data_IF_502138044247
#
_entry.id   IF_502138044247
#
_cell.length_a   1.000
_cell.length_b   1.000
_cell.length_c   1.000
_cell.angle_alpha   90.00
_cell.angle_beta   90.00
_cell.angle_gamma   90.00
#
_symmetry.space_group_name_H-M   'P 1'
#
loop_
_entity.id
_entity.type
_entity.pdbx_description
1 polymer ?
#
# COMPACT_ATOMS: atom_id res chain seq x y z
N UNK A 1 20.41 -5.89 29.07
CA UNK A 1 18.77 -5.20 29.13
C UNK A 1 18.88 -4.22 28.01
N UNK A 2 18.63 -4.41 27.17
CA UNK A 2 19.28 -2.77 26.52
C UNK A 2 17.81 -1.96 26.57
N UNK A 3 18.42 -0.42 27.12
CA UNK A 3 17.11 0.15 27.42
C UNK A 3 16.12 0.59 26.12
N UNK A 4 15.08 0.85 26.32
CA UNK A 4 13.97 0.95 25.53
C UNK A 4 14.90 2.06 24.59
N UNK A 5 14.44 2.27 23.31
CA UNK A 5 14.91 3.67 22.12
C UNK A 5 14.12 4.52 22.56
N UNK A 6 14.45 5.73 23.11
CA UNK A 6 14.49 7.03 23.34
C UNK A 6 14.13 7.75 22.04
N UNK A 7 12.27 8.24 22.42
CA UNK A 7 12.10 8.80 21.23
C UNK A 7 11.97 10.92 21.35
N UNK A 8 12.17 11.33 20.86
CA UNK A 8 12.18 12.77 20.87
C UNK A 8 11.75 13.34 19.56
N UNK A 9 11.14 14.68 19.45
CA UNK A 9 10.42 15.33 18.53
C UNK A 9 10.81 16.78 18.05
N UNK A 10 10.98 17.18 17.53
CA UNK A 10 11.65 18.41 16.58
C UNK A 10 10.71 19.03 16.24
N UNK A 11 11.12 20.21 15.67
CA UNK A 11 10.00 20.88 14.16
C UNK A 11 11.46 21.70 13.64
N UNK A 12 11.08 21.29 12.23
CA UNK A 12 12.23 21.91 11.32
C UNK A 12 11.48 23.68 11.14
N UNK A 13 12.90 24.42 10.19
CA UNK A 13 12.23 25.80 10.54
C UNK A 13 11.17 26.22 9.98
N UNK A 14 10.44 25.20 8.96
CA UNK A 14 9.02 25.54 8.50
C UNK A 14 8.00 25.13 9.61
N UNK A 15 7.68 24.84 10.56
CA UNK A 15 6.84 24.46 11.84
C UNK A 15 6.65 22.70 11.62
N UNK A 16 7.37 22.09 10.59
CA UNK A 16 7.09 20.58 10.46
C UNK A 16 7.82 19.90 11.73
N UNK A 17 6.61 19.10 12.08
CA UNK A 17 7.04 17.76 13.47
C UNK A 17 7.84 16.76 12.75
N UNK A 18 8.58 16.23 13.54
CA UNK A 18 9.51 15.14 12.86
C UNK A 18 9.70 14.62 14.46
N UNK A 19 10.02 13.16 14.36
CA UNK A 19 9.95 12.53 15.63
C UNK A 19 11.56 11.79 15.41
N UNK A 20 12.38 11.56 16.33
CA UNK A 20 13.68 11.15 16.31
C UNK A 20 13.61 9.72 17.51
N UNK A 21 13.98 8.47 16.78
CA UNK A 21 14.33 7.15 17.87
C UNK A 21 15.93 7.81 18.17
N UNK A 22 16.50 7.39 18.88
CA UNK A 22 17.74 7.09 19.74
C UNK A 22 17.80 6.09 20.55
N UNK A 23 18.96 5.32 19.70
CA UNK A 23 19.48 4.31 20.48
C UNK A 23 20.60 3.81 20.58
N UNK A 24 20.67 3.63 21.96
CA UNK A 24 22.04 3.24 22.32
C UNK A 24 22.68 1.75 22.32
N UNK A 25 23.34 1.46 21.31
CA UNK A 25 23.97 0.34 21.38
C UNK A 25 25.52 -0.20 21.54
N UNK A 26 25.98 -1.11 22.25
CA UNK A 26 27.18 -1.83 22.39
C UNK A 26 27.71 -2.04 20.83
N UNK A 27 27.25 -2.62 19.66
CA UNK A 27 27.60 -2.95 18.93
C UNK A 27 26.18 -3.06 17.67
N UNK A 28 26.82 -2.47 16.34
CA UNK A 28 26.50 -2.97 15.06
C UNK A 28 25.24 -4.10 14.76
N UNK A 29 23.69 -4.16 14.51
CA UNK A 29 23.34 -4.78 14.10
C UNK A 29 22.37 -4.61 13.12
N UNK A 30 22.70 -5.59 12.07
CA UNK A 30 21.71 -5.06 10.38
C UNK A 30 20.06 -5.05 10.49
N UNK A 31 19.22 -5.48 11.93
CA UNK A 31 17.94 -5.20 12.20
C UNK A 31 17.91 -3.08 12.47
N UNK A 32 19.21 -2.77 13.08
CA UNK A 32 19.00 -0.84 12.99
C UNK A 32 19.10 -0.29 11.93
N UNK A 33 19.02 -1.04 10.39
CA UNK A 33 18.96 -0.74 9.36
C UNK A 33 17.39 -0.82 8.50
N UNK A 34 16.72 -1.67 9.57
CA UNK A 34 15.21 -1.86 9.18
C UNK A 34 14.86 -0.41 9.55
N UNK A 35 13.74 0.56 9.06
CA UNK A 35 13.21 2.04 9.09
C UNK A 35 12.96 1.69 10.45
N UNK A 36 12.24 2.92 10.85
CA UNK A 36 12.05 2.50 12.51
C UNK A 36 10.27 2.32 12.01
N UNK A 37 9.38 2.05 13.01
CA UNK A 37 8.12 2.27 12.73
C UNK A 37 7.38 3.37 12.74
N UNK A 38 6.25 3.44 11.43
CA UNK A 38 5.92 4.95 11.19
C UNK A 38 5.45 5.59 12.42
N UNK A 39 4.85 5.12 13.45
CA UNK A 39 4.34 5.38 14.36
C UNK A 39 5.25 6.18 15.65
N UNK A 40 6.61 5.59 15.76
CA UNK A 40 7.70 5.77 16.07
C UNK A 40 8.38 6.80 15.91
N UNK A 41 9.04 6.67 14.86
CA UNK A 41 10.38 7.94 14.36
C UNK A 41 10.25 7.78 12.80
N UNK A 42 10.34 9.32 12.41
CA UNK A 42 11.10 9.55 11.15
C UNK A 42 12.77 9.03 10.96
N UNK A 43 13.13 9.64 12.12
CA UNK A 43 14.55 8.86 11.63
C UNK A 43 15.39 8.05 12.57
N UNK A 44 15.99 8.12 12.63
CA UNK A 44 17.11 6.56 13.91
C UNK A 44 18.51 7.47 13.63
N UNK A 45 18.88 7.57 15.30
CA UNK A 45 19.77 8.23 15.71
C UNK A 45 20.82 6.92 16.60
N UNK A 46 21.51 5.84 16.07
CA UNK A 46 21.96 4.99 16.42
C UNK A 46 23.63 5.43 17.22
N UNK A 47 23.72 5.50 18.44
CA UNK A 47 24.85 5.69 19.32
C UNK A 47 25.83 4.23 19.59
N UNK A 48 27.28 4.45 18.84
CA UNK A 48 27.44 3.21 19.40
C UNK A 48 28.97 3.90 18.95
N UNK A 49 29.93 2.66 20.14
CA UNK A 49 31.13 2.99 20.43
C UNK A 49 32.13 2.28 18.65
N UNK A 50 31.40 1.44 18.24
CA UNK A 50 31.96 0.85 17.13
C UNK A 50 32.09 1.72 15.98
N UNK A 51 32.93 1.75 14.97
CA UNK A 51 32.61 2.35 13.09
C UNK A 51 31.12 1.93 13.06
N UNK A 52 30.56 3.03 11.87
CA UNK A 52 29.29 2.63 11.07
C UNK A 52 29.68 1.82 9.97
N UNK A 53 28.88 0.85 9.85
CA UNK A 53 29.00 0.07 8.25
C UNK A 53 28.92 0.81 7.34
N UNK A 54 29.79 0.67 6.11
CA UNK A 54 29.44 1.31 4.64
C UNK A 54 27.74 0.81 4.51
N UNK A 55 27.56 2.12 3.69
CA UNK A 55 26.71 1.70 2.83
C UNK A 55 24.79 2.23 3.93
N UNK A 56 25.46 2.90 4.66
CA UNK A 56 23.89 2.85 5.71
C UNK A 56 22.94 3.84 4.65
N UNK A 57 21.20 3.45 5.42
CA UNK A 57 20.42 4.17 4.57
C UNK A 57 20.25 6.21 5.09
N UNK A 58 20.41 6.69 4.34
CA UNK A 58 20.15 8.20 4.74
C UNK A 58 19.41 8.68 5.47
N UNK A 59 18.07 7.48 6.23
CA UNK A 59 17.93 8.16 7.07
C UNK A 59 18.08 7.70 8.68
N UNK A 60 19.23 7.16 8.83
CA UNK A 60 19.76 6.23 9.67
C UNK A 60 21.20 7.20 10.13
N UNK A 61 21.22 7.97 11.54
CA UNK A 61 22.66 8.85 11.92
C UNK A 61 23.15 7.88 12.71
N UNK A 62 24.69 7.71 12.04
CA UNK A 62 25.49 7.08 13.11
C UNK A 62 26.17 8.15 13.90
N UNK A 63 26.44 7.51 15.17
CA UNK A 63 27.28 8.60 15.91
C UNK A 63 28.00 7.94 16.94
N UNK A 64 29.19 7.60 16.59
CA UNK A 64 30.30 7.45 16.83
C UNK A 64 30.62 7.56 18.82
N UNK A 65 31.03 6.54 19.44
CA UNK A 65 31.34 6.69 20.76
C UNK A 65 30.11 6.42 21.55
N UNK A 66 31.07 6.70 23.18
CA UNK A 66 29.91 6.51 24.17
C UNK A 66 29.08 8.06 24.69
N UNK A 67 29.04 8.76 24.03
CA UNK A 67 28.81 10.38 24.84
C UNK A 67 27.17 10.36 24.82
N UNK A 68 26.85 11.29 25.74
CA UNK A 68 25.51 11.78 25.73
C UNK A 68 25.73 12.78 24.82
N UNK A 69 24.79 12.62 23.73
CA UNK A 69 24.34 13.35 22.46
C UNK A 69 23.70 15.14 23.14
N UNK A 70 23.63 15.85 23.08
CA UNK A 70 23.22 16.97 23.14
C UNK A 70 21.96 17.05 22.09
N UNK A 71 21.07 17.81 22.99
CA UNK A 71 19.47 18.10 21.91
C UNK A 71 19.80 18.98 20.59
N UNK A 72 20.53 20.02 20.71
CA UNK A 72 21.09 20.76 20.01
C UNK A 72 21.94 19.87 18.16
N UNK A 73 22.51 19.10 18.94
CA UNK A 73 23.20 18.27 17.67
C UNK A 73 22.31 17.20 17.44
N UNK A 74 21.65 16.86 17.98
CA UNK A 74 20.45 15.52 17.48
C UNK A 74 19.57 16.42 16.44
N UNK A 75 18.64 17.51 17.13
CA UNK A 75 17.99 18.17 15.90
C UNK A 75 18.40 18.65 14.59
N UNK A 76 19.82 19.45 14.29
CA UNK A 76 20.77 19.61 13.76
C UNK A 76 20.89 18.01 12.22
N UNK A 77 21.49 17.38 12.98
CA UNK A 77 22.00 15.82 12.29
C UNK A 77 20.15 15.20 11.77
N UNK A 78 19.39 15.03 12.51
CA UNK A 78 17.89 14.79 12.54
C UNK A 78 17.24 15.17 11.07
N UNK A 79 17.33 16.61 11.16
CA UNK A 79 16.96 17.18 10.31
C UNK A 79 16.98 17.28 8.91
N UNK A 80 18.42 17.01 8.75
CA UNK A 80 19.15 16.50 7.20
C UNK A 80 18.82 15.12 7.10
N UNK A 81 18.86 14.52 7.82
CA UNK A 81 18.31 12.95 8.09
C UNK A 81 17.05 12.92 7.39
N UNK A 82 16.05 13.44 7.84
CA UNK A 82 14.41 13.34 7.82
C UNK A 82 14.26 13.76 6.63
N UNK A 83 14.93 14.31 5.57
CA UNK A 83 14.78 14.33 4.50
C UNK A 83 15.10 12.85 3.48
N UNK A 84 15.73 12.53 3.89
CA UNK A 84 15.91 11.04 3.41
C UNK A 84 15.25 9.72 4.05
N UNK A 85 14.24 10.25 5.06
CA UNK A 85 13.27 9.25 5.76
C UNK A 85 11.92 8.64 4.40
N UNK A 86 11.69 7.18 4.43
CA UNK A 86 10.39 6.91 3.73
C UNK A 86 9.46 7.58 4.24
N UNK A 87 9.41 8.12 5.47
CA UNK A 87 7.74 8.65 5.86
C UNK A 87 8.12 10.14 5.83
N UNK A 88 9.19 10.97 5.24
CA UNK A 88 9.39 12.40 4.83
C UNK A 88 7.94 12.09 3.51
N UNK A 89 7.73 13.92 3.75
CA UNK A 89 6.61 14.23 2.73
C UNK A 89 6.60 15.51 2.43
N UNK A 90 7.11 16.41 1.35
CA UNK A 90 7.08 17.71 0.95
C UNK A 90 6.32 18.77 1.93
N UNK A 91 6.38 19.62 2.49
CA UNK A 91 5.43 20.46 2.67
C UNK A 91 4.07 20.87 2.49
N UNK A 92 3.16 19.96 3.12
CA UNK A 92 1.87 19.72 2.64
C UNK A 92 0.87 20.78 3.17
N UNK A 93 -0.08 20.44 3.29
CA UNK A 93 -1.16 21.39 4.34
C UNK A 93 -0.49 21.49 5.66
N UNK A 94 -0.59 22.72 6.29
CA UNK A 94 -0.25 22.77 8.08
C UNK A 94 -1.14 22.09 8.91
N UNK A 95 -0.40 21.44 9.71
CA UNK A 95 -1.18 20.72 11.36
C UNK A 95 -2.29 21.33 11.48
N UNK A 96 -2.69 22.66 11.35
CA UNK A 96 -3.73 23.47 11.77
C UNK A 96 -5.16 22.93 10.33
N UNK A 97 -4.91 23.03 9.36
CA UNK A 97 -5.52 22.51 8.67
C UNK A 97 -6.23 21.44 8.38
N UNK A 98 -5.49 20.39 9.37
CA UNK A 98 -5.88 18.97 9.18
C UNK A 98 -7.04 18.76 10.77
N UNK A 99 -6.56 19.81 11.87
CA UNK A 99 -7.48 20.11 13.05
C UNK A 99 -8.64 20.64 12.55
N UNK A 100 -8.58 21.57 11.82
CA UNK A 100 -9.78 22.50 11.10
C UNK A 100 -10.65 21.73 10.81
N UNK A 101 -10.02 20.86 9.74
CA UNK A 101 -11.02 19.51 8.85
C UNK A 101 -11.66 18.57 9.50
N UNK A 102 -10.76 18.11 10.33
CA UNK A 102 -11.18 16.91 11.65
C UNK A 102 -12.37 17.14 12.44
N UNK A 103 -11.81 18.64 12.86
CA UNK A 103 -13.06 19.10 13.93
C UNK A 103 -14.31 19.67 13.07
N UNK A 104 -14.39 20.19 12.07
CA UNK A 104 -15.53 20.48 11.15
C UNK A 104 -16.42 19.09 11.09
N UNK A 105 -15.76 18.06 10.62
CA UNK A 105 -15.96 16.53 10.64
C UNK A 105 -17.12 16.11 11.60
N UNK A 106 -17.40 16.95 12.68
CA UNK A 106 -17.95 16.89 13.88
C UNK A 106 -19.47 17.37 14.12
N UNK A 107 -19.66 18.36 12.77
CA UNK A 107 -20.29 19.44 12.72
C UNK A 107 -21.44 19.20 11.80
N UNK A 108 -22.15 18.09 11.60
CA UNK A 108 -22.86 17.90 9.99
C UNK A 108 -24.45 18.35 10.70
N UNK A 109 -25.29 19.14 10.19
CA UNK A 109 -24.51 19.39 8.08
C UNK A 109 -24.62 21.12 8.10
N UNK A 110 -24.40 20.91 7.19
CA UNK A 110 -23.56 22.43 6.68
C UNK A 110 -23.76 23.91 6.63
N UNK A 111 -23.33 24.50 7.19
CA UNK A 111 -22.06 24.73 7.05
C UNK A 111 -20.91 24.03 7.96
N UNK A 112 -19.97 23.78 7.66
CA UNK A 112 -19.38 23.75 8.35
C UNK A 112 -19.05 25.04 9.95
N UNK A 113 -19.40 24.08 10.97
CA UNK A 113 -19.01 24.94 12.25
C UNK A 113 -17.61 25.64 12.14
N UNK A 114 -17.23 26.94 12.73
CA UNK A 114 -16.43 27.95 12.74
C UNK A 114 -15.31 27.10 13.42
N UNK A 115 -13.83 27.13 13.41
CA UNK A 115 -13.10 26.42 13.86
C UNK A 115 -13.01 26.59 15.46
N UNK A 116 -13.01 25.54 16.84
CA UNK A 116 -13.17 26.16 18.00
C UNK A 116 -11.83 26.21 18.11
N UNK A 117 -11.58 26.98 19.16
CA UNK A 117 -10.10 26.73 20.57
C UNK A 117 -9.86 25.60 20.41
N UNK A 118 -10.90 24.70 20.90
CA UNK A 118 -10.73 23.14 21.78
C UNK A 118 -10.82 22.39 21.02
N UNK A 119 -10.43 22.94 19.28
CA UNK A 119 -10.32 21.45 18.19
C UNK A 119 -9.77 20.72 18.37
N UNK A 120 -8.52 20.85 18.65
CA UNK A 120 -7.18 19.75 19.12
C UNK A 120 -7.77 18.90 20.14
N UNK A 121 -7.87 19.38 21.61
CA UNK A 121 -8.57 18.62 22.54
C UNK A 121 -9.97 17.89 21.81
N UNK A 122 -10.66 18.31 21.56
CA UNK A 122 -11.81 17.19 21.46
C UNK A 122 -11.46 16.49 20.09
N UNK A 123 -10.65 16.54 18.99
CA UNK A 123 -9.79 15.90 18.54
C UNK A 123 -8.94 14.32 18.71
N UNK A 124 -8.02 14.89 20.07
CA UNK A 124 -7.41 14.39 21.04
C UNK A 124 -8.29 13.05 21.90
N UNK A 125 -9.34 13.50 22.33
CA UNK A 125 -10.45 12.71 22.79
C UNK A 125 -10.90 12.13 22.73
N UNK A 126 -11.84 12.39 21.23
CA UNK A 126 -11.95 11.66 20.54
C UNK A 126 -11.07 10.28 19.64
N UNK A 127 -9.81 10.57 19.90
CA UNK A 127 -8.62 9.82 19.51
C UNK A 127 -8.54 9.01 20.44
N UNK A 128 -8.07 9.44 21.42
CA UNK A 128 -8.00 8.66 22.41
C UNK A 128 -9.23 7.37 23.09
N UNK A 129 -10.69 7.61 22.67
CA UNK A 129 -11.58 6.36 22.81
C UNK A 129 -11.46 5.34 21.53
N UNK A 130 -10.87 5.94 20.41
CA UNK A 130 -10.69 4.61 19.14
C UNK A 130 -9.82 4.06 18.89
N UNK A 131 -8.30 4.66 19.54
CA UNK A 131 -6.99 3.52 19.26
C UNK A 131 -7.05 3.43 17.78
N UNK A 132 -6.27 2.52 17.27
CA UNK A 132 -5.63 2.59 15.66
C UNK A 132 -5.11 3.05 15.16
N UNK A 133 -5.67 3.43 14.05
CA UNK A 133 -4.85 4.80 13.23
C UNK A 133 -4.49 6.26 14.01
N UNK A 134 -5.86 6.25 14.77
CA UNK A 134 -5.78 7.53 15.81
C UNK A 134 -5.36 7.64 17.14
N UNK A 135 -4.51 6.27 17.76
CA UNK A 135 -3.87 6.83 19.13
C UNK A 135 -3.21 7.49 18.77
N UNK A 136 -2.47 7.51 18.31
CA UNK A 136 -1.25 8.46 18.48
C UNK A 136 -1.71 10.09 18.43
N UNK A 137 -2.34 9.85 18.16
CA UNK A 137 -3.11 12.01 18.23
C UNK A 137 -4.13 11.83 19.68
N UNK A 138 -4.00 11.03 20.85
CA UNK A 138 -4.38 10.99 21.75
C UNK A 138 -3.94 10.41 22.70
N UNK A 139 -2.43 10.25 22.57
CA UNK A 139 -1.28 9.55 23.53
C UNK A 139 -0.16 11.08 23.59
N UNK A 140 0.29 11.40 21.88
CA UNK A 140 1.17 12.55 21.83
C UNK A 140 1.16 13.39 22.44
N UNK A 141 1.60 14.49 22.79
CA UNK A 141 2.06 15.91 22.99
C UNK A 141 1.92 16.18 21.40
N UNK A 142 1.76 17.82 21.47
CA UNK A 142 1.23 18.70 20.69
C UNK A 142 2.59 18.15 19.13
N UNK A 143 3.61 18.07 20.00
CA UNK A 143 4.34 18.10 18.31
C UNK A 143 3.88 16.46 17.90
N UNK A 144 3.92 15.21 18.06
CA UNK A 144 3.73 13.83 18.31
C UNK A 144 2.49 13.94 16.99
N UNK A 145 1.21 14.61 18.52
CA UNK A 145 0.30 14.96 16.89
C UNK A 145 0.06 15.65 15.80
N UNK A 146 1.05 16.72 15.71
CA UNK A 146 1.25 17.52 14.72
C UNK A 146 1.91 16.79 13.67
N UNK A 147 2.67 15.87 13.87
CA UNK A 147 3.56 14.99 13.14
C UNK A 147 2.65 14.06 12.61
N UNK A 148 2.11 12.94 13.32
CA UNK A 148 1.27 11.83 13.51
C UNK A 148 -0.14 12.46 11.81
N UNK A 149 -0.55 13.40 12.14
CA UNK A 149 -1.21 13.95 11.02
C UNK A 149 -0.85 14.13 10.08
N UNK A 150 0.48 14.69 9.74
CA UNK A 150 1.23 15.00 8.54
C UNK A 150 1.66 13.20 8.25
N UNK A 151 1.91 12.66 8.54
CA UNK A 151 2.45 10.63 8.40
C UNK A 151 1.63 9.80 7.74
N UNK A 152 0.43 10.01 9.16
CA UNK A 152 -1.31 8.74 8.82
C UNK A 152 -1.65 9.67 7.67
N UNK A 153 -1.97 10.68 7.47
CA UNK A 153 -3.41 11.04 6.58
C UNK A 153 -2.46 12.01 5.37
N UNK A 154 -2.81 11.83 3.75
CA UNK A 154 -2.14 11.96 3.09
C UNK A 154 -2.73 13.88 2.23
N UNK A 155 -4.21 14.32 3.23
CA UNK A 155 -4.60 15.88 3.09
C UNK A 155 -5.61 15.83 3.99
N UNK A 156 -5.53 16.89 4.71
CA UNK A 156 -6.98 17.46 5.67
C UNK A 156 -8.61 16.70 5.61
N UNK A 157 -8.59 16.76 4.21
CA UNK A 157 -10.15 16.06 3.77
C UNK A 157 -9.72 14.23 3.86
N UNK A 158 -8.81 13.49 3.71
CA UNK A 158 -8.97 12.29 3.85
C UNK A 158 -8.80 12.16 5.45
N UNK A 159 -8.08 13.14 6.46
CA UNK A 159 -8.14 12.79 8.02
C UNK A 159 -9.56 12.92 8.23
N UNK A 160 -10.57 14.35 7.58
CA UNK A 160 -11.66 14.18 7.62
C UNK A 160 -12.73 13.33 7.50
N UNK A 161 -12.15 12.96 6.16
CA UNK A 161 -13.45 11.32 5.89
C UNK A 161 -12.94 10.52 7.11
N UNK A 162 -11.88 10.40 7.30
CA UNK A 162 -11.38 9.17 8.64
C UNK A 162 -12.54 9.24 9.50
N UNK A 163 -12.57 10.54 10.15
CA UNK A 163 -13.35 10.78 11.07
C UNK A 163 -14.74 10.62 11.23
N UNK A 164 -14.98 11.18 10.00
CA UNK A 164 -16.66 10.73 9.68
C UNK A 164 -17.03 9.48 9.57
N UNK A 165 -15.92 8.80 9.50
CA UNK A 165 -16.08 7.01 9.39
C UNK A 165 -16.44 6.38 10.37
N UNK A 166 -15.37 6.95 10.96
CA UNK A 166 -15.04 6.38 12.54
C UNK A 166 -16.66 6.97 13.27
N UNK A 167 -17.22 8.19 12.85
CA UNK A 167 -18.66 8.61 13.94
C UNK A 167 -20.01 7.63 13.43
N UNK A 168 -20.05 7.57 12.01
CA UNK A 168 -20.92 6.55 11.44
C UNK A 168 -20.54 5.10 11.78
N UNK A 169 -19.62 4.69 12.41
CA UNK A 169 -19.32 3.38 12.77
C UNK A 169 -19.66 3.44 14.29
N UNK A 170 -19.85 4.39 14.72
CA UNK A 170 -20.23 4.75 16.23
C UNK A 170 -21.89 4.73 16.19
N UNK A 171 -22.48 5.44 15.09
CA UNK A 171 -23.85 5.52 15.13
C UNK A 171 -24.79 4.30 14.73
N UNK A 172 -23.72 2.97 14.10
CA UNK A 172 -23.88 1.43 14.20
C UNK A 172 -23.21 0.85 12.79
N UNK A 173 -23.46 1.81 12.25
CA UNK A 173 -23.11 1.87 10.51
C UNK A 173 -21.86 0.93 10.33
N UNK A 174 -21.31 0.10 10.57
CA UNK A 174 -20.67 -1.00 10.66
C UNK A 174 -20.29 -1.57 9.36
N UNK A 175 -21.13 -2.10 9.44
CA UNK A 175 -21.97 -3.37 7.76
C UNK A 175 -21.90 -2.38 6.52
N UNK A 176 -22.25 -0.88 7.17
CA UNK A 176 -22.49 0.09 5.53
C UNK A 176 -21.07 0.40 5.26
N UNK A 177 -20.37 0.52 5.93
CA UNK A 177 -18.73 0.63 5.72
C UNK A 177 -17.93 -0.36 5.12
N UNK A 178 -18.42 -1.96 5.75
CA UNK A 178 -17.16 -2.93 5.18
C UNK A 178 -17.84 -2.87 3.52
N UNK A 179 -19.35 -2.71 3.47
CA UNK A 179 -19.93 -2.47 2.05
C UNK A 179 -19.21 -1.69 1.16
N UNK A 180 -19.31 -0.35 1.47
CA UNK A 180 -17.92 0.59 0.89
C UNK A 180 -16.61 0.26 0.61
N UNK A 181 -16.06 -0.34 1.47
CA UNK A 181 -14.65 -1.00 1.35
C UNK A 181 -14.49 -2.26 0.51
N UNK A 182 -15.77 -2.53 0.41
CA UNK A 182 -15.74 -3.93 -0.76
C UNK A 182 -16.34 -3.23 -2.18
N UNK A 183 -16.93 -2.09 -2.30
CA UNK A 183 -16.94 -1.72 -3.51
C UNK A 183 -16.01 -1.08 -4.01
N UNK A 184 -15.42 -0.58 -2.81
CA UNK A 184 -13.89 0.30 -3.20
C UNK A 184 -12.85 -0.38 -3.57
N UNK A 185 -12.21 -2.11 -3.37
CA UNK A 185 -11.70 -3.20 -3.38
C UNK A 185 -12.32 -3.29 -4.53
N UNK A 186 -13.65 -3.86 -5.10
CA UNK A 186 -13.57 -4.10 -5.98
C UNK A 186 -13.29 -4.10 -7.63
N UNK A 187 -13.24 -4.67 -8.16
CA UNK A 187 -12.55 -3.69 -9.59
C UNK A 187 -13.04 -4.38 -10.96
N UNK A 188 -13.51 -3.95 -11.89
CA UNK A 188 -14.62 -4.10 -13.00
C UNK A 188 -13.91 -3.68 -14.20
N UNK A 189 -13.46 -4.04 -14.80
CA UNK A 189 -12.49 -3.84 -16.49
C UNK A 189 -14.34 -3.33 -16.96
N UNK A 190 -14.12 -2.18 -17.65
CA UNK A 190 -15.43 -1.63 -18.84
C UNK A 190 -15.65 -2.29 -19.95
N UNK A 191 -15.92 -3.56 -20.28
CA UNK A 191 -16.11 -3.94 -21.81
C UNK A 191 -17.25 -5.21 -21.57
N UNK A 192 -17.89 -5.11 -22.72
CA UNK A 192 -18.93 -5.43 -23.18
C UNK A 192 -19.87 -5.41 -22.11
N UNK A 193 -20.20 -6.81 -21.45
CA UNK A 193 -21.20 -6.60 -20.83
C UNK A 193 -20.92 -6.39 -18.78
N UNK A 194 -19.95 -5.69 -18.77
CA UNK A 194 -19.61 -5.19 -17.18
C UNK A 194 -19.12 -3.60 -17.61
N UNK A 195 -19.34 -3.07 -18.76
CA UNK A 195 -19.77 -1.57 -18.81
C UNK A 195 -20.48 -1.03 -17.77
N UNK A 196 -22.04 -1.49 -17.52
CA UNK A 196 -23.43 -1.01 -16.71
C UNK A 196 -22.84 -1.71 -15.20
N UNK A 197 -22.58 -2.25 -15.06
CA UNK A 197 -21.53 -2.74 -13.48
C UNK A 197 -20.58 -1.98 -13.20
N UNK A 198 -19.45 -1.75 -14.10
CA UNK A 198 -18.55 -0.53 -13.78
C UNK A 198 -18.87 0.88 -13.21
N UNK A 199 -20.00 1.29 -14.26
CA UNK A 199 -20.70 3.02 -14.27
C UNK A 199 -21.62 3.01 -13.49
N UNK A 200 -22.27 1.89 -12.74
CA UNK A 200 -23.09 1.86 -11.55
C UNK A 200 -22.33 1.77 -10.34
N UNK A 201 -21.02 1.14 -10.32
CA UNK A 201 -19.67 1.36 -9.32
C UNK A 201 -19.18 2.35 -8.92
N UNK A 202 -18.89 3.17 -9.98
CA UNK A 202 -18.62 4.35 -9.94
C UNK A 202 -19.38 5.42 -9.31
N UNK A 203 -20.42 5.46 -9.89
CA UNK A 203 -21.97 6.32 -9.09
C UNK A 203 -22.04 5.99 -7.67
N UNK A 204 -22.08 4.70 -7.31
CA UNK A 204 -22.13 4.32 -5.92
C UNK A 204 -20.93 4.75 -5.12
N UNK A 205 -20.12 4.54 -5.42
CA UNK A 205 -18.50 5.60 -4.89
C UNK A 205 -18.54 7.19 -4.73
N UNK A 206 -19.70 7.91 -5.63
CA UNK A 206 -19.19 9.29 -5.24
C UNK A 206 -20.81 9.58 -4.64
N UNK A 207 -21.88 8.31 -3.74
CA UNK A 207 -22.91 8.70 -3.47
C UNK A 207 -22.60 8.37 -1.85
N UNK A 208 -22.18 7.18 -1.75
CA UNK A 208 -21.96 6.35 -0.89
C UNK A 208 -20.45 6.97 -0.24
N UNK A 209 -20.71 7.88 0.63
CA UNK A 209 -19.63 8.42 1.33
C UNK A 209 -20.53 8.86 2.94
N UNK A 210 -19.01 8.80 3.75
CA UNK A 210 -19.31 9.34 5.09
C UNK A 210 -20.26 10.71 5.34
N UNK A 211 -19.57 11.42 3.95
CA UNK A 211 -20.46 13.18 4.39
C UNK A 211 -21.48 12.90 3.77
N UNK A 212 -21.77 12.16 2.75
CA UNK A 212 -23.29 12.16 2.65
C UNK A 212 -24.08 11.69 3.41
N UNK A 213 -23.92 10.71 4.27
CA UNK A 213 -24.44 9.87 5.24
C UNK A 213 -25.39 10.71 6.43
N UNK A 214 -24.27 12.06 6.36
CA UNK A 214 -24.80 12.93 7.43
C UNK A 214 -25.34 13.93 6.80
N UNK A 215 -25.21 14.37 5.53
CA UNK A 215 -25.89 15.51 4.93
C UNK A 215 -26.88 15.48 4.47
N UNK A 216 -27.06 14.16 3.59
CA UNK A 216 -28.43 13.65 2.96
C UNK A 216 -28.71 12.23 3.57
N UNK A 217 -29.13 11.93 4.48
CA UNK A 217 -29.49 9.97 4.86
C UNK A 217 -30.12 9.36 4.12
N UNK A 218 -31.64 9.86 3.45
CA UNK A 218 -32.27 9.58 2.74
C UNK A 218 -31.64 9.35 1.60
N UNK A 219 -30.84 10.37 0.54
CA UNK A 219 -29.98 10.05 -0.60
C UNK A 219 -28.95 9.09 -0.33
N UNK A 220 -28.47 8.98 1.00
CA UNK A 220 -27.55 7.86 1.10
C UNK A 220 -27.87 6.25 1.31
N UNK A 221 -29.25 6.41 2.12
CA UNK A 221 -29.73 4.94 2.03
C UNK A 221 -29.81 4.16 0.97
N UNK A 222 -30.95 5.02 -0.02
CA UNK A 222 -30.98 4.84 -1.48
C UNK A 222 -29.93 4.02 -1.85
N UNK A 223 -28.85 5.04 -1.85
CA UNK A 223 -27.28 4.54 -2.81
C UNK A 223 -27.07 3.26 -1.83
N UNK A 224 -27.08 2.77 -0.37
CA UNK A 224 -26.67 1.96 0.28
C UNK A 224 -27.73 0.45 -0.15
N UNK A 225 -28.87 0.75 -0.47
CA UNK A 225 -29.84 -0.49 -0.76
C UNK A 225 -28.91 -0.78 -2.62
N UNK A 226 -28.92 0.11 -3.37
CA UNK A 226 -28.45 0.03 -4.42
C UNK A 226 -27.16 -0.40 -4.62
N UNK A 227 -26.09 -0.47 -3.67
CA UNK A 227 -24.95 -1.09 -3.52
C UNK A 227 -25.31 -2.78 -2.73
N UNK A 228 -26.13 -2.84 -2.26
CA UNK A 228 -25.90 -4.44 -2.14
C UNK A 228 -26.41 -5.11 -3.02
N UNK A 229 -27.59 -4.45 -4.04
CA UNK A 229 -27.97 -5.25 -5.18
C UNK A 229 -26.31 -5.38 -6.14
N UNK A 230 -25.56 -4.17 -6.16
CA UNK A 230 -24.59 -4.18 -6.73
C UNK A 230 -23.84 -5.07 -6.77
N UNK A 231 -23.59 -5.55 -4.92
CA UNK A 231 -22.75 -6.32 -4.71
C UNK A 231 -23.28 -7.67 -5.24
N UNK A 232 -24.17 -8.36 -5.24
CA UNK A 232 -24.75 -9.40 -5.59
C UNK A 232 -24.74 -9.79 -6.92
N UNK A 233 -24.91 -8.67 -7.90
CA UNK A 233 -24.55 -8.81 -9.26
C UNK A 233 -22.89 -8.88 -9.55
N UNK A 234 -22.50 -8.39 -8.60
CA UNK A 234 -20.84 -8.10 -9.18
C UNK A 234 -20.02 -9.76 -8.59
N UNK A 235 -20.47 -10.48 -6.98
CA UNK A 235 -20.15 -11.64 -6.78
C UNK A 235 -20.75 -12.79 -7.56
N UNK A 236 -21.63 -12.36 -8.42
CA UNK A 236 -22.34 -13.94 -9.31
C UNK A 236 -21.84 -13.96 -10.64
N UNK A 237 -21.14 -12.46 -11.09
CA UNK A 237 -20.41 -11.97 -12.28
C UNK A 237 -19.12 -12.53 -12.07
N UNK A 238 -18.36 -12.08 -10.97
CA UNK A 238 -16.70 -12.23 -10.62
C UNK A 238 -16.61 -13.99 -10.18
N UNK A 239 -17.61 -14.51 -9.82
CA UNK A 239 -17.50 -15.78 -9.61
C UNK A 239 -16.99 -16.70 -11.37
N UNK A 240 -18.06 -16.29 -11.66
CA UNK A 240 -18.20 -16.92 -12.82
C UNK A 240 -17.03 -16.93 -14.12
N UNK A 241 -16.93 -15.24 -14.37
CA UNK A 241 -15.45 -14.67 -14.42
C UNK A 241 -13.59 -15.79 -13.78
N UNK A 242 -13.84 -15.49 -12.29
CA UNK A 242 -13.01 -16.23 -11.98
C UNK A 242 -12.45 -18.00 -12.39
N UNK A 243 -14.12 -18.27 -12.04
CA UNK A 243 -13.94 -20.08 -12.40
C UNK A 243 -13.14 -20.01 -14.37
N UNK A 244 -13.88 -18.91 -15.38
CA UNK A 244 -12.81 -19.46 -16.04
C UNK A 244 -11.55 -18.68 -16.57
N UNK A 245 -10.83 -17.97 -15.40
CA UNK A 245 -9.50 -17.86 -15.63
C UNK A 245 -8.61 -18.74 -15.36
N UNK A 246 -9.37 -19.08 -14.07
CA UNK A 246 -8.63 -20.24 -13.45
C UNK A 246 -8.89 -21.37 -13.78
N UNK A 247 -9.49 -22.24 -14.99
CA UNK A 247 -9.98 -23.36 -16.21
C UNK A 247 -8.72 -22.82 -17.11
N UNK A 248 -8.66 -21.64 -17.74
CA UNK A 248 -7.81 -21.00 -18.20
C UNK A 248 -6.72 -21.07 -17.96
N UNK A 249 -6.20 -20.95 -16.59
CA UNK A 249 -4.86 -20.75 -16.02
C UNK A 249 -4.48 -22.70 -16.01
N UNK A 250 -5.12 -23.51 -15.84
CA UNK A 250 -5.20 -25.23 -16.03
C UNK A 250 -4.65 -25.83 -17.26
N UNK A 251 -4.96 -24.81 -18.48
CA UNK A 251 -5.10 -25.37 -20.09
C UNK A 251 -4.24 -25.12 -20.25
N UNK A 252 -3.99 -23.58 -20.04
CA UNK A 252 -2.81 -22.78 -20.50
C UNK A 252 -1.16 -23.51 -19.67
N UNK A 253 -0.99 -24.03 -18.61
CA UNK A 253 0.29 -24.58 -18.36
C UNK A 253 0.09 -25.74 -18.75
N UNK A 254 -0.97 -26.39 -18.85
CA UNK A 254 -0.91 -27.78 -19.57
C UNK A 254 -0.57 -28.15 -20.97
N UNK A 255 -1.13 -26.41 -21.88
CA UNK A 255 -0.09 -26.53 -22.87
C UNK A 255 0.99 -26.06 -23.41
N UNK A 256 1.59 -25.28 -22.41
CA UNK A 256 2.99 -24.73 -22.11
C UNK A 256 3.98 -25.74 -22.02
N UNK A 257 3.75 -26.62 -21.66
CA UNK A 257 4.69 -28.14 -20.82
C UNK A 257 5.85 -28.78 -22.16
N UNK A 258 5.54 -28.43 -23.51
CA UNK A 258 6.96 -28.22 -24.08
C UNK A 258 7.72 -27.57 -24.63
N UNK A 259 6.78 -25.94 -24.32
CA UNK A 259 7.91 -25.03 -24.44
C UNK A 259 8.61 -25.11 -23.00
N UNK A 260 7.84 -25.39 -21.75
CA UNK A 260 8.58 -25.54 -20.34
C UNK A 260 9.98 -26.39 -20.65
N UNK A 261 9.63 -27.71 -21.11
CA UNK A 261 10.63 -28.42 -21.49
C UNK A 261 11.62 -28.33 -21.93
N UNK A 262 11.56 -27.48 -23.41
CA UNK A 262 12.32 -27.18 -24.38
C UNK A 262 13.10 -25.72 -23.86
N UNK A 263 12.63 -25.47 -22.90
CA UNK A 263 13.53 -24.24 -22.14
C UNK A 263 14.86 -24.29 -21.65
N UNK A 264 14.73 -25.73 -21.05
CA UNK A 264 15.82 -26.66 -20.43
C UNK A 264 16.91 -26.72 -21.38
N UNK A 265 16.45 -27.61 -22.46
CA UNK A 265 17.23 -27.71 -23.66
C UNK A 265 18.37 -26.06 -24.48
N UNK A 266 17.32 -25.35 -24.08
CA UNK A 266 17.97 -24.73 -24.91
C UNK A 266 18.65 -23.47 -23.63
N UNK A 267 18.14 -23.15 -22.34
CA UNK A 267 19.72 -22.92 -21.24
C UNK A 267 20.92 -24.23 -21.54
N UNK A 268 20.71 -25.08 -21.75
CA UNK A 268 21.86 -26.20 -22.03
C UNK A 268 22.86 -25.70 -23.54
N UNK A 269 22.05 -25.57 -24.66
CA UNK A 269 22.62 -24.94 -25.42
C UNK A 269 23.43 -23.95 -25.59
N UNK A 270 22.57 -22.41 -24.62
CA UNK A 270 23.31 -21.69 -24.50
C UNK A 270 24.29 -21.50 -23.74
N UNK A 271 24.65 -22.10 -22.61
CA UNK A 271 25.80 -22.82 -21.75
C UNK A 271 26.25 -23.63 -22.27
N UNK A 272 26.31 -24.36 -23.63
CA UNK A 272 27.23 -25.56 -23.73
C UNK A 272 28.42 -24.64 -25.35
N UNK A 273 27.66 -23.19 -25.32
CA UNK A 273 28.32 -22.78 -26.97
C UNK A 273 29.55 -22.39 -27.25
N UNK A 274 29.81 -23.23 -27.63
CA UNK A 274 31.68 -22.69 -27.94
C UNK A 274 31.79 -22.01 -29.52
N UNK A 275 30.27 -21.07 -29.88
CA UNK A 275 30.65 -20.41 -31.65
C UNK A 275 29.58 -19.67 -31.62
N UNK A 276 29.01 -18.59 -30.72
CA UNK A 276 28.31 -17.54 -30.63
C UNK A 276 27.38 -17.06 -29.16
N UNK A 277 26.81 -15.84 -30.34
CA UNK A 277 25.67 -14.87 -28.86
C UNK A 277 24.60 -15.71 -28.68
N UNK A 278 24.09 -15.81 -27.04
CA UNK A 278 22.50 -16.63 -26.72
C UNK A 278 22.22 -16.37 -27.36
N UNK A 279 20.99 -17.15 -27.58
CA UNK A 279 19.50 -16.73 -28.48
C UNK A 279 18.25 -17.41 -27.37
N UNK A 280 17.42 -15.88 -28.11
CA UNK A 280 16.05 -16.61 -27.06
C UNK A 280 16.23 -16.13 -25.42
N UNK A 281 17.07 -15.72 -24.51
CA UNK A 281 17.21 -15.61 -23.36
C UNK A 281 15.98 -14.81 -22.74
N UNK A 282 15.58 -13.69 -23.59
CA UNK A 282 14.86 -12.70 -23.33
C UNK A 282 13.29 -13.71 -23.22
N UNK A 283 12.85 -14.07 -24.47
CA UNK A 283 11.85 -15.12 -24.53
C UNK A 283 11.76 -16.49 -23.20
N UNK A 284 12.73 -16.43 -22.80
CA UNK A 284 12.89 -17.96 -21.14
C UNK A 284 12.71 -17.33 -20.18
N UNK A 285 13.34 -15.79 -19.76
CA UNK A 285 12.96 -14.64 -18.76
C UNK A 285 11.48 -14.59 -18.50
N UNK A 286 10.46 -14.29 -20.04
CA UNK A 286 9.46 -13.80 -20.26
C UNK A 286 8.70 -15.14 -20.13
N UNK A 287 8.43 -15.89 -20.65
CA UNK A 287 8.02 -17.44 -20.50
C UNK A 287 8.00 -17.89 -18.90
N UNK A 288 9.07 -18.26 -18.21
CA UNK A 288 9.33 -18.19 -16.38
C UNK A 288 8.36 -17.50 -15.96
N UNK A 289 8.34 -16.13 -15.91
CA UNK A 289 7.51 -15.03 -15.29
C UNK A 289 6.47 -15.26 -15.46
N UNK A 290 6.00 -15.49 -16.44
CA UNK A 290 4.37 -15.73 -17.01
C UNK A 290 4.02 -17.00 -16.34
N UNK A 291 4.46 -17.90 -16.65
CA UNK A 291 3.89 -19.52 -16.14
C UNK A 291 4.25 -19.27 -14.57
N UNK A 292 4.80 -18.29 -13.70
CA UNK A 292 4.85 -18.30 -12.04
C UNK A 292 3.92 -17.36 -11.71
N UNK A 293 3.18 -16.55 -12.60
CA UNK A 293 2.16 -15.44 -12.31
C UNK A 293 1.06 -16.85 -12.63
N UNK A 294 0.93 -17.30 -13.99
CA UNK A 294 -0.15 -17.85 -13.98
C UNK A 294 -0.38 -19.24 -12.88
N UNK A 295 0.41 -19.80 -12.26
CA UNK A 295 0.88 -20.74 -11.12
C UNK A 295 0.55 -20.10 -10.10
N UNK A 296 0.71 -18.60 -10.18
CA UNK A 296 -0.31 -17.85 -8.38
C UNK A 296 -1.77 -17.95 -8.25
N UNK A 297 -2.11 -18.40 -9.84
CA UNK A 297 -3.82 -17.92 -9.58
C UNK A 297 -4.58 -19.59 -8.80
N UNK A 298 -5.14 -19.17 -7.95
CA UNK A 298 -6.04 -20.45 -6.95
C UNK A 298 -6.82 -20.85 -7.42
N UNK A 299 -7.13 -22.16 -7.27
CA UNK A 299 -7.97 -22.88 -7.78
C UNK A 299 -9.60 -22.58 -7.31
N UNK A 300 -9.55 -22.26 -6.09
CA UNK A 300 -10.50 -21.70 -5.40
C UNK A 300 -10.62 -19.95 -5.51
N UNK A 301 -11.92 -19.12 -5.26
CA UNK A 301 -11.65 -17.83 -4.64
C UNK A 301 -11.84 -17.82 -3.14
N UNK A 302 -11.20 -16.89 -2.56
CA UNK A 302 -11.13 -15.82 -0.88
C UNK A 302 -12.45 -15.64 -0.93
N UNK A 303 -13.14 -16.12 0.05
CA UNK A 303 -14.67 -15.85 0.16
C UNK A 303 -14.64 -14.56 1.21
N UNK A 304 -13.54 -13.98 1.67
CA UNK A 304 -13.15 -13.18 2.52
C UNK A 304 -12.81 -11.82 1.70
N UNK A 305 -12.17 -12.05 0.37
CA UNK A 305 -11.95 -10.32 -0.32
C UNK A 305 -12.97 -10.81 -1.51
N UNK A 306 -13.04 -8.92 -1.93
CA UNK A 306 -13.71 -8.65 -3.10
C UNK A 306 -12.85 -9.18 -4.47
N UNK A 307 -11.65 -9.28 -4.80
CA UNK A 307 -11.28 -10.02 -4.94
C UNK A 307 -9.97 -11.11 -4.79
N UNK A 308 -9.26 -11.85 -5.45
CA UNK A 308 -8.81 -13.48 -5.02
C UNK A 308 -7.01 -13.37 -6.63
N UNK A 309 -6.42 -13.17 -5.69
CA UNK A 309 -5.18 -13.03 -6.79
C UNK A 309 -4.95 -12.31 -7.41
N UNK A 310 -5.47 -10.53 -7.05
CA UNK A 310 -5.57 -9.96 -8.34
C UNK A 310 -6.50 -9.95 -9.48
N UNK A 311 -7.52 -10.70 -9.64
CA UNK A 311 -8.16 -10.90 -10.70
C UNK A 311 -9.21 -9.79 -10.83
N UNK A 312 -9.60 -9.48 -11.90
CA UNK A 312 -9.94 -8.33 -11.96
C UNK A 312 -11.19 -8.45 -13.10
N UNK A 313 -12.57 -8.36 -12.76
CA UNK A 313 -13.67 -8.69 -13.45
C UNK A 313 -13.35 -7.83 -15.31
N UNK A 314 -14.05 -8.80 -15.80
CA UNK A 314 -13.74 -8.57 -17.06
C UNK A 314 -12.60 -8.28 -18.04
N UNK A 315 -11.70 -8.58 -17.21
CA UNK A 315 -10.28 -8.74 -17.59
C UNK A 315 -9.51 -9.87 -17.59
N UNK A 316 -8.64 -10.41 -18.81
CA UNK A 316 -7.66 -11.72 -18.33
C UNK A 316 -6.85 -11.25 -18.38
N UNK A 317 -5.63 -11.65 -16.99
CA UNK A 317 -4.06 -11.46 -16.92
C UNK A 317 -3.28 -11.45 -18.18
N UNK A 318 -2.41 -10.54 -18.33
CA UNK A 318 -1.61 -10.55 -19.51
C UNK A 318 -0.82 -11.75 -19.76
N UNK A 319 -0.30 -12.38 -18.86
CA UNK A 319 0.47 -13.30 -18.34
C UNK A 319 -0.01 -14.45 -19.04
N UNK A 320 -1.14 -14.66 -19.77
CA UNK A 320 -2.27 -15.83 -20.59
C UNK A 320 -1.07 -15.74 -21.79
N UNK A 321 -1.08 -14.44 -22.55
CA UNK A 321 -0.94 -14.10 -24.00
C UNK A 321 0.61 -14.01 -24.04
N UNK A 322 0.82 -13.37 -23.00
CA UNK A 322 2.86 -13.62 -22.84
C UNK A 322 3.30 -14.98 -22.97
N UNK A 323 2.48 -15.80 -22.20
CA UNK A 323 3.19 -16.71 -21.88
C UNK A 323 3.01 -17.82 -23.20
N UNK A 324 1.81 -17.84 -24.21
CA UNK A 324 1.80 -17.82 -25.47
C UNK A 324 3.00 -17.34 -26.58
N UNK A 325 3.10 -16.47 -26.50
CA UNK A 325 4.04 -15.68 -27.36
C UNK A 325 5.32 -16.00 -26.90
N UNK A 326 5.86 -16.37 -25.62
CA UNK A 326 7.04 -16.56 -25.21
C UNK A 326 7.76 -18.38 -25.41
N UNK A 327 6.54 -18.71 -25.05
CA UNK A 327 6.77 -20.28 -25.80
C UNK A 327 7.02 -20.80 -26.95
N UNK A 328 5.94 -19.97 -27.85
CA UNK A 328 6.22 -19.48 -29.26
C UNK A 328 7.82 -19.35 -29.59
N UNK A 329 8.35 -18.14 -28.99
CA UNK A 329 9.85 -18.07 -29.28
C UNK A 329 10.68 -18.71 -28.84
N UNK A 330 10.24 -19.51 -27.62
CA UNK A 330 11.48 -20.29 -27.00
C UNK A 330 11.49 -21.61 -27.75
N UNK A 331 10.83 -21.99 -28.44
CA UNK A 331 10.42 -23.39 -29.38
C UNK A 331 10.98 -22.95 -30.98
N UNK A 332 10.62 -22.07 -31.36
CA UNK A 332 11.52 -21.39 -32.24
C UNK A 332 13.63 -20.80 -31.80
N UNK A 333 13.30 -20.94 -30.87
CA UNK A 333 14.58 -20.37 -30.69
C UNK A 333 15.80 -21.79 -30.35
N UNK A 334 15.25 -22.72 -30.02
CA UNK A 334 15.79 -24.51 -29.72
C UNK A 334 15.81 -24.83 -31.28
N UNK A 335 15.10 -24.33 -32.19
CA UNK A 335 15.25 -24.98 -33.43
C UNK A 335 16.25 -24.63 -34.23
N UNK A 336 16.40 -22.82 -34.24
CA UNK A 336 17.81 -21.95 -34.33
C UNK A 336 19.15 -23.40 -33.66
N UNK A 337 18.49 -23.08 -32.34
CA UNK A 337 20.02 -23.41 -32.18
C UNK A 337 20.61 -24.63 -32.43
N UNK A 338 19.50 -25.60 -32.91
CA UNK A 338 19.35 -27.24 -33.25
C UNK A 338 20.38 -26.97 -34.66
N UNK A 339 19.80 -25.79 -35.42
CA UNK A 339 20.71 -26.04 -36.74
C UNK A 339 22.42 -25.41 -36.76
N UNK A 340 22.22 -24.50 -35.37
CA UNK A 340 23.70 -23.83 -35.25
C UNK A 340 25.14 -25.25 -35.00
N UNK A 341 23.68 -26.16 -34.51
CA UNK A 341 24.80 -27.53 -33.68
C UNK A 341 24.50 -28.11 -35.01
N UNK A 342 24.18 -28.40 -35.57
CA UNK A 342 24.44 -29.33 -36.96
C UNK A 342 25.23 -28.91 -38.36
N UNK A 343 25.56 -27.41 -38.26
CA UNK A 343 26.80 -27.11 -39.13
C UNK A 343 27.99 -26.79 -38.89
#
# INVERSE_FOLDING_TARGET
MDAPPERRFYVDPFGTAFAVEVVTVPVWDRSLTVAPDVRQADVRLVVCPEPAPAGLPGWLIPIEGSDIVKDDRIASLASRAWLRSPYHREPGALPADFVVAGFQAFCPPHPPCPPSPQARETLATFARRRGGAFAPLGEEGRDGFDRWLRVAWRSPEHFARAVLAERMAEAGEREALDLVAFLEEAEVWPEGDTIALADQRRSLIERLTPLRYFADPGGWDEANDQAIEWRAAYQVAYLAHFRRVARLATDTLAGLLPAITASEVLRAFNRNDRNGQPVGNEALERLRRAVAEIGEIPANLDPGRARTAGITLGRFPGAFADARLAAAAVLAAVEVQRRRTMV
#
